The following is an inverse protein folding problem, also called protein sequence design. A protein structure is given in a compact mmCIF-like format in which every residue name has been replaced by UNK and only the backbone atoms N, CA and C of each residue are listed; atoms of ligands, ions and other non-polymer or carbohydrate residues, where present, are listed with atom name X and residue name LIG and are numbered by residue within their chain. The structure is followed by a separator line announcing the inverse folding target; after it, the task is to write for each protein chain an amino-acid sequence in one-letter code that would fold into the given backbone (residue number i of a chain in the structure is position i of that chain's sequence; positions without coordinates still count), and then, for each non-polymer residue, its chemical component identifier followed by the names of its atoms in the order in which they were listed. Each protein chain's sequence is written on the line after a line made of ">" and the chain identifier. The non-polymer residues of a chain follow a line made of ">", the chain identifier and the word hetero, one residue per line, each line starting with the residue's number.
data_IF_473020430768
#
_entry.id   IF_473020430768
#
_cell.length_a   1.000
_cell.length_b   1.000
_cell.length_c   1.000
_cell.angle_alpha   90.00
_cell.angle_beta   90.00
_cell.angle_gamma   90.00
#
_symmetry.space_group_name_H-M   'P 1'
#
loop_
_entity.id
_entity.type
_entity.pdbx_description
1 polymer ?
#
# COMPACT_ATOMS: atom_id res chain seq x y z
N UNK A 1 -8.84 6.19 3.72
CA UNK A 1 -8.49 7.09 4.79
C UNK A 1 -8.78 8.57 4.52
N UNK A 2 -8.92 9.16 5.24
CA UNK A 2 -8.53 10.61 4.64
C UNK A 2 -7.27 10.87 5.20
N UNK A 3 -6.44 12.04 4.26
CA UNK A 3 -5.13 12.57 4.37
C UNK A 3 -4.78 13.46 5.36
N UNK A 4 -4.18 13.38 6.21
CA UNK A 4 -3.66 15.02 6.34
C UNK A 4 -2.02 15.31 5.79
N UNK A 5 -2.23 16.55 5.45
CA UNK A 5 -0.78 16.77 5.11
C UNK A 5 0.20 17.56 5.96
N UNK A 6 1.32 17.13 6.39
CA UNK A 6 1.85 17.85 7.83
C UNK A 6 3.50 17.89 7.04
N UNK A 7 4.28 19.13 6.86
CA UNK A 7 5.66 19.24 6.23
C UNK A 7 5.64 18.67 4.96
N UNK A 8 4.83 18.19 4.05
CA UNK A 8 4.58 17.87 2.70
C UNK A 8 4.83 16.42 2.93
N UNK A 9 4.18 15.67 4.13
CA UNK A 9 3.95 14.55 3.80
C UNK A 9 2.86 14.14 4.40
N UNK A 10 1.96 13.13 3.89
CA UNK A 10 0.82 12.44 4.08
C UNK A 10 0.68 11.79 5.43
N UNK A 11 -0.02 12.13 6.25
CA UNK A 11 -0.42 11.62 7.87
C UNK A 11 -1.68 10.86 7.45
N UNK A 12 -1.89 9.69 7.99
CA UNK A 12 -3.41 8.91 8.77
C UNK A 12 -3.95 8.84 10.39
N UNK A 13 -4.76 9.28 10.67
CA UNK A 13 -4.87 9.21 11.94
C UNK A 13 -4.87 7.66 11.66
N UNK A 14 -4.58 6.96 13.17
CA UNK A 14 -4.61 5.94 13.83
C UNK A 14 -5.64 5.55 14.05
N UNK A 15 -6.91 6.35 14.42
CA UNK A 15 -8.14 5.47 14.30
C UNK A 15 -8.78 4.87 12.87
N UNK A 16 -8.45 5.55 12.27
CA UNK A 16 -8.74 5.48 10.67
C UNK A 16 -8.35 4.30 10.02
N UNK A 17 -6.75 3.89 10.83
CA UNK A 17 -5.98 2.79 10.21
C UNK A 17 -6.37 1.56 11.07
N UNK A 18 -6.66 1.60 12.21
CA UNK A 18 -7.80 0.91 12.76
C UNK A 18 -9.50 0.23 11.88
N UNK A 19 -10.07 1.45 11.90
CA UNK A 19 -11.28 0.97 11.52
C UNK A 19 -11.58 0.74 9.92
N UNK A 20 -10.32 0.96 8.95
CA UNK A 20 -10.48 1.03 7.65
C UNK A 20 -9.42 0.36 7.07
N UNK A 21 -8.63 0.35 7.69
CA UNK A 21 -7.64 -1.07 7.30
C UNK A 21 -6.65 -2.09 8.43
N UNK A 22 -7.78 -2.06 9.61
CA UNK A 22 -7.16 -2.95 10.25
C UNK A 22 -6.29 -3.12 11.02
N UNK A 23 -5.36 -1.79 10.96
CA UNK A 23 -4.39 -1.71 11.35
C UNK A 23 -4.20 -1.00 12.74
N UNK A 24 -3.46 -1.91 13.84
CA UNK A 24 -3.43 -0.89 15.39
C UNK A 24 -2.58 -0.41 15.20
N UNK A 25 -2.55 1.00 16.32
CA UNK A 25 -1.15 1.12 16.67
C UNK A 25 -1.50 1.24 18.02
N UNK A 26 -0.01 0.90 18.44
CA UNK A 26 0.30 0.57 20.00
C UNK A 26 1.56 0.68 20.35
N UNK A 27 1.30 1.59 21.81
CA UNK A 27 2.55 2.19 22.45
C UNK A 27 3.15 1.02 23.22
N UNK A 28 4.55 0.67 23.03
CA UNK A 28 5.25 -0.29 23.61
C UNK A 28 5.79 0.27 24.83
N UNK A 29 5.50 -0.61 26.03
CA UNK A 29 6.22 -0.08 27.40
C UNK A 29 7.39 0.03 27.83
N UNK A 30 7.75 1.04 28.12
CA UNK A 30 9.31 1.22 28.63
C UNK A 30 10.29 1.94 27.73
N UNK A 31 9.79 1.67 26.57
CA UNK A 31 10.98 2.29 25.35
C UNK A 31 10.15 3.26 24.58
N UNK A 32 9.05 4.53 24.69
CA UNK A 32 8.35 5.28 24.00
C UNK A 32 8.01 5.00 22.39
N UNK A 33 8.28 3.81 21.80
CA UNK A 33 8.36 3.38 20.78
C UNK A 33 7.01 2.97 20.38
N UNK A 34 6.54 2.89 18.85
CA UNK A 34 4.85 2.56 18.56
C UNK A 34 5.41 1.53 17.58
N UNK A 35 4.75 0.83 17.88
CA UNK A 35 4.28 -0.86 16.55
C UNK A 35 2.98 -0.35 15.91
N UNK A 36 2.93 -0.82 14.84
CA UNK A 36 1.78 -0.91 13.67
C UNK A 36 1.47 -2.71 13.47
N UNK A 37 0.82 -2.99 14.08
CA UNK A 37 -0.04 -4.36 13.79
C UNK A 37 -0.67 -4.34 12.68
N UNK A 38 -0.43 -4.92 11.30
CA UNK A 38 -1.77 -5.86 10.84
C UNK A 38 -1.86 -6.93 10.90
N UNK A 39 -3.02 -7.54 9.66
CA UNK A 39 -3.49 -9.02 10.19
C UNK A 39 -2.40 -10.07 10.10
N UNK A 40 -0.94 -9.69 9.42
CA UNK A 40 -0.39 -10.65 9.36
C UNK A 40 1.01 -10.36 9.79
N UNK A 41 1.22 -9.14 9.87
CA UNK A 41 2.43 -8.78 10.50
C UNK A 41 2.55 -7.80 11.68
N UNK A 42 3.26 -7.05 12.63
CA UNK A 42 3.42 -5.89 13.27
C UNK A 42 5.26 -5.43 13.08
N UNK A 43 5.24 -4.12 12.70
CA UNK A 43 6.54 -3.29 12.51
C UNK A 43 6.55 -1.76 13.53
N UNK A 44 7.77 -1.90 14.18
CA UNK A 44 8.06 -1.01 14.54
C UNK A 44 7.90 0.56 13.66
N UNK A 45 7.19 1.27 14.22
CA UNK A 45 7.37 2.72 13.94
C UNK A 45 8.25 4.19 14.28
N UNK A 46 9.39 4.24 13.05
CA UNK A 46 10.36 5.51 13.20
C UNK A 46 10.07 6.63 13.95
N UNK A 47 8.62 7.02 13.79
CA UNK A 47 8.20 8.71 14.15
C UNK A 47 6.56 8.27 14.21
N UNK A 48 6.23 8.95 15.29
CA UNK A 48 4.55 8.81 15.13
C UNK A 48 4.05 10.92 15.82
N UNK A 49 3.39 11.17 15.10
CA UNK A 49 3.05 12.84 15.64
C UNK A 49 1.46 12.09 16.82
N UNK A 50 1.65 13.61 17.26
CA UNK A 50 0.74 13.82 18.27
C UNK A 50 -0.07 14.95 18.21
N UNK A 51 -1.73 15.32 17.76
CA UNK A 51 -1.97 15.93 17.55
C UNK A 51 -3.31 16.15 18.36
N UNK A 52 -3.09 17.38 19.52
CA UNK A 52 -4.09 17.13 20.59
C UNK A 52 -4.35 15.01 21.14
N UNK A 53 -5.77 14.63 20.78
CA UNK A 53 -5.44 13.33 21.41
C UNK A 53 -5.70 12.00 20.80
N UNK A 54 -5.22 12.55 19.14
CA UNK A 54 -5.36 11.60 18.11
C UNK A 54 -3.41 11.43 17.62
N UNK A 55 -3.32 10.34 17.30
CA UNK A 55 -1.99 10.02 16.86
C UNK A 55 -1.92 10.09 15.44
N UNK A 56 -1.07 10.13 14.55
CA UNK A 56 -0.63 10.75 13.01
C UNK A 56 0.22 9.58 12.65
N UNK A 57 0.01 9.23 11.90
CA UNK A 57 0.80 7.87 11.11
C UNK A 57 1.04 8.59 9.92
N UNK A 58 2.54 8.60 9.83
CA UNK A 58 3.17 9.31 8.15
C UNK A 58 3.15 7.91 7.60
N UNK A 59 2.45 7.82 6.17
CA UNK A 59 1.74 7.11 5.51
C UNK A 59 3.44 5.93 4.91
N UNK A 60 4.64 7.22 4.54
CA UNK A 60 5.55 6.05 4.10
C UNK A 60 6.00 5.22 4.95
N UNK A 61 6.14 5.60 6.56
CA UNK A 61 6.78 4.98 7.27
C UNK A 61 5.92 4.02 7.70
N UNK A 62 5.19 3.80 7.63
CA UNK A 62 3.52 2.81 7.50
C UNK A 62 4.04 1.82 6.03
N UNK A 63 4.29 2.20 4.89
CA UNK A 63 4.11 1.33 3.98
C UNK A 63 5.73 0.60 3.88
N UNK A 64 6.43 1.23 4.30
CA UNK A 64 8.06 0.63 4.76
C UNK A 64 7.87 -0.48 5.95
N UNK A 65 7.27 -0.09 6.68
CA UNK A 65 7.39 -0.74 8.00
C UNK A 65 6.38 -2.18 7.46
N UNK A 66 5.28 -2.20 7.03
CA UNK A 66 4.23 -3.24 6.82
C UNK A 66 4.30 -3.63 5.31
N UNK A 67 5.04 -3.80 4.38
CA UNK A 67 5.32 -3.80 3.24
C UNK A 67 4.02 -3.52 2.59
N UNK A 68 3.59 -2.36 2.66
CA UNK A 68 2.11 -1.90 1.92
C UNK A 68 2.81 -0.68 0.81
N UNK A 69 1.82 -0.87 -0.08
CA UNK A 69 1.24 -0.06 -1.01
C UNK A 69 0.14 1.14 -1.27
N UNK A 70 0.53 2.51 -0.53
CA UNK A 70 -0.42 3.73 -0.50
C UNK A 70 -0.83 4.25 -2.33
N UNK A 71 -1.96 4.07 -2.51
CA UNK A 71 -2.96 4.83 -3.98
C UNK A 71 -3.38 5.31 -3.22
N UNK A 72 -2.87 7.16 -3.64
CA UNK A 72 -3.80 8.35 -3.14
C UNK A 72 -4.72 8.26 -4.66
N UNK A 73 -6.01 9.19 -4.14
CA UNK A 73 -7.00 9.85 -5.00
C UNK A 73 -6.01 10.81 -6.13
N UNK A 74 -6.71 11.65 -6.84
CA UNK A 74 -5.53 12.42 -7.82
C UNK A 74 -6.00 13.69 -6.95
N UNK A 75 -6.66 14.04 -5.80
CA UNK A 75 -6.64 15.46 -4.95
C UNK A 75 -5.92 14.98 -3.86
N UNK A 76 -5.06 14.01 -3.57
CA UNK A 76 -4.20 13.43 -2.38
C UNK A 76 -4.81 13.66 -1.37
N UNK A 77 -6.16 13.85 -0.92
CA UNK A 77 -6.65 13.70 0.60
C UNK A 77 -6.86 12.48 0.70
N UNK A 78 -6.96 11.80 -0.01
CA UNK A 78 -7.16 9.83 0.05
C UNK A 78 -6.33 9.25 -0.13
N UNK A 79 -6.09 7.95 0.72
CA UNK A 79 -5.20 7.07 0.40
C UNK A 79 -5.70 5.69 0.59
N UNK A 80 -5.73 4.91 -0.25
CA UNK A 80 -5.80 3.74 0.19
C UNK A 80 -4.53 2.58 0.09
N UNK A 81 -4.56 1.70 1.60
CA UNK A 81 -3.35 1.23 1.62
C UNK A 81 -3.85 -0.37 1.51
N UNK A 82 -3.07 -0.57 0.63
CA UNK A 82 -2.96 -2.13 0.01
C UNK A 82 -1.68 -3.27 -0.10
N UNK A 83 -1.93 -4.64 0.61
CA UNK A 83 -0.58 -5.76 0.25
C UNK A 83 0.17 -4.94 -0.86
N UNK A 84 1.73 -4.71 -0.61
CA UNK A 84 2.30 -4.87 -1.57
C UNK A 84 2.65 -6.37 -1.86
N UNK A 85 2.10 -6.19 -3.49
CA UNK A 85 2.37 -7.87 -3.47
C UNK A 85 4.06 -8.11 -4.05
N UNK A 86 4.31 -9.12 -3.25
CA UNK A 86 5.31 -9.31 -3.09
C UNK A 86 6.65 -9.37 -4.20
N UNK A 87 7.89 -9.12 -4.19
CA UNK A 87 8.80 -8.97 -4.99
C UNK A 87 8.61 -9.92 -6.25
N UNK A 88 8.03 -9.39 -7.27
CA UNK A 88 9.01 -9.43 -8.66
C UNK A 88 9.42 -8.14 -9.31
N UNK A 89 10.39 -8.23 -8.77
CA UNK A 89 11.39 -6.88 -9.48
C UNK A 89 10.79 -6.10 -10.64
N UNK A 90 10.78 -4.73 -10.38
CA UNK A 90 10.76 -3.77 -11.61
C UNK A 90 8.79 -2.76 -11.52
N UNK A 91 9.09 -1.91 -11.53
CA UNK A 91 8.36 -0.77 -11.51
C UNK A 91 6.74 -0.74 -10.28
N UNK A 92 7.06 -0.87 -8.92
CA UNK A 92 5.69 -0.48 -8.09
C UNK A 92 5.09 0.94 -8.69
N UNK A 93 4.46 1.08 -9.58
CA UNK A 93 3.60 2.13 -9.63
C UNK A 93 2.72 1.57 -10.57
N UNK A 94 1.27 2.54 -10.43
CA UNK A 94 0.01 2.17 -11.69
C UNK A 94 0.99 2.18 -13.09
N UNK A 95 0.16 1.39 -13.82
CA UNK A 95 0.65 1.53 -14.74
C UNK A 95 0.68 2.46 -15.96
N UNK A 96 1.53 3.14 -16.33
CA UNK A 96 1.45 4.68 -17.02
C UNK A 96 1.63 4.71 -18.34
N UNK A 97 1.15 5.48 -19.30
CA UNK A 97 1.34 5.39 -20.62
C UNK A 97 2.93 5.91 -20.93
N UNK A 98 3.34 5.31 -21.61
CA UNK A 98 4.76 5.78 -22.15
C UNK A 98 5.62 4.50 -21.32
N UNK A 99 5.38 4.05 -20.07
CA UNK A 99 6.14 3.45 -19.41
C UNK A 99 5.99 2.15 -19.47
N UNK A 100 6.99 0.99 -18.96
CA UNK A 100 7.40 -0.53 -19.06
C UNK A 100 6.03 -0.89 -18.13
N UNK A 101 4.86 -1.41 -18.52
CA UNK A 101 3.80 -2.19 -18.14
C UNK A 101 4.76 -3.26 -17.07
N UNK A 102 4.28 -3.62 -15.44
CA UNK A 102 4.76 -4.12 -15.10
C UNK A 102 4.17 -5.48 -15.44
N UNK A 103 4.85 -6.92 -14.79
CA UNK A 103 4.73 -8.23 -15.03
C UNK A 103 3.34 -8.34 -14.26
N UNK A 104 2.57 -8.91 -14.94
CA UNK A 104 1.24 -9.85 -14.87
C UNK A 104 1.46 -11.41 -14.93
N UNK A 105 1.53 -12.16 -13.27
CA UNK A 105 1.39 -13.45 -13.43
C UNK A 105 -0.03 -13.74 -12.89
N UNK A 106 -0.55 -14.63 -14.23
CA UNK A 106 -2.14 -15.12 -14.41
C UNK A 106 -1.80 -16.84 -14.80
N UNK A 107 -3.28 -17.30 -14.05
CA UNK A 107 -3.35 -18.37 -14.31
C UNK A 107 -4.22 -18.90 -15.26
N UNK A 108 -4.22 -20.00 -16.26
CA UNK A 108 -5.33 -19.79 -17.24
C UNK A 108 -6.16 -20.96 -17.10
N UNK A 109 -7.29 -20.78 -18.01
CA UNK A 109 -8.43 -21.45 -17.20
C UNK A 109 -8.45 -23.28 -17.36
N UNK A 110 -6.89 -23.48 -18.17
CA UNK A 110 -6.41 -24.88 -18.12
C UNK A 110 -5.19 -24.85 -16.73
N UNK A 111 -5.41 -24.17 -16.14
CA UNK A 111 -4.21 -23.79 -14.73
C UNK A 111 -2.78 -23.86 -14.94
N UNK A 112 -2.61 -23.49 -16.61
CA UNK A 112 -0.76 -22.88 -16.88
C UNK A 112 -0.91 -21.81 -16.19
N UNK A 113 0.06 -21.14 -15.76
CA UNK A 113 0.66 -19.83 -15.56
C UNK A 113 1.61 -19.01 -16.95
N UNK A 114 1.18 -18.20 -17.01
CA UNK A 114 1.13 -16.90 -18.11
C UNK A 114 1.84 -15.58 -17.21
N UNK A 115 2.98 -14.87 -17.95
CA UNK A 115 3.55 -14.14 -17.65
C UNK A 115 3.86 -12.92 -18.67
N UNK A 116 3.16 -11.82 -18.39
CA UNK A 116 3.25 -10.84 -19.27
C UNK A 116 4.57 -10.78 -19.68
N UNK A 117 5.77 -10.99 -19.13
CA UNK A 117 7.02 -10.56 -19.47
C UNK A 117 7.02 -11.76 -20.64
N UNK A 118 6.63 -12.63 -20.80
CA UNK A 118 6.67 -13.65 -21.90
C UNK A 118 6.14 -13.43 -23.71
N UNK A 119 5.35 -11.91 -22.70
CA UNK A 119 4.62 -11.81 -24.08
C UNK A 119 5.40 -10.78 -24.90
N UNK A 120 6.50 -10.01 -24.41
CA UNK A 120 6.99 -8.92 -24.62
C UNK A 120 7.78 -8.73 -25.73
N UNK A 121 7.49 -7.53 -26.65
CA UNK A 121 7.50 -7.63 -28.31
C UNK A 121 6.06 -7.43 -28.90
N UNK A 122 5.35 -7.85 -28.37
CA UNK A 122 4.01 -8.49 -28.82
C UNK A 122 2.87 -6.96 -28.49
N UNK A 123 2.26 -6.72 -28.99
CA UNK A 123 0.95 -5.96 -28.77
C UNK A 123 -0.01 -6.77 -27.66
N UNK A 124 -0.02 -6.36 -26.67
CA UNK A 124 -0.63 -7.19 -25.86
C UNK A 124 -2.14 -6.19 -25.59
N UNK A 125 -3.66 -6.72 -25.65
CA UNK A 125 -4.58 -6.24 -24.91
C UNK A 125 -5.13 -6.74 -23.62
N UNK A 126 -4.81 -6.00 -22.64
CA UNK A 126 -5.75 -6.60 -21.79
C UNK A 126 -7.25 -5.65 -21.59
N UNK A 127 -8.06 -7.11 -21.40
CA UNK A 127 -9.24 -6.82 -21.02
C UNK A 127 -10.26 -7.31 -19.83
N UNK A 128 -10.46 -6.64 -18.54
CA UNK A 128 -11.17 -7.37 -17.56
C UNK A 128 -12.80 -7.32 -17.56
N UNK A 129 -13.34 -8.43 -17.02
CA UNK A 129 -14.91 -8.09 -16.89
C UNK A 129 -15.21 -8.75 -15.62
N UNK A 130 -16.73 -8.69 -15.34
CA UNK A 130 -17.24 -9.40 -14.17
C UNK A 130 -18.32 -9.80 -14.50
N UNK A 131 -18.72 -10.73 -14.62
CA UNK A 131 -20.20 -11.55 -14.70
C UNK A 131 -20.80 -11.60 -12.95
N UNK A 132 -21.62 -10.91 -12.68
CA UNK A 132 -22.80 -10.29 -11.32
C UNK A 132 -24.11 -10.22 -12.09
#
# INVERSE_FOLDING_TARGET
>A
MVVTLRDGQAHVAASALEREAGIVIKKLPGRGEFVACGTERCATLKSLRTEGDTWLVAVAGLTDALQLSAIYDESRRHVTLVPAVGESSTSTGPARVGSIAPNLRLIQLDGTPVSLNELRGQRVLINSWASW
#
